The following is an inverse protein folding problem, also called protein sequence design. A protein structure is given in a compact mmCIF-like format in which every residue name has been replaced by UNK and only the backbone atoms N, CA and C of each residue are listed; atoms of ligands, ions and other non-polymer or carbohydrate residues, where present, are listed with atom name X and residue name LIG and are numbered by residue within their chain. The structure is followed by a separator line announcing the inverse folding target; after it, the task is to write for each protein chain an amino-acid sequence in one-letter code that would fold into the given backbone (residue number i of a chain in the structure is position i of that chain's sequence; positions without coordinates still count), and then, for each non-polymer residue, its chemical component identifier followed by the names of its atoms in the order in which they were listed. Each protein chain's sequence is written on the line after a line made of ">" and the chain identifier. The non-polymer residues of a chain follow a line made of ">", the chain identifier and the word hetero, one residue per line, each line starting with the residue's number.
data_IF_573773007516
#
_entry.id   IF_573773007516
#
_cell.length_a   1.000
_cell.length_b   1.000
_cell.length_c   1.000
_cell.angle_alpha   90.00
_cell.angle_beta   90.00
_cell.angle_gamma   90.00
#
_symmetry.space_group_name_H-M   'P 1'
#
loop_
_entity.id
_entity.type
_entity.pdbx_description
1 polymer ?
#
# COMPACT_ATOMS: atom_id res chain seq x y z
N UNK A 1 -15.03 0.19 2.64
CA UNK A 1 -13.81 -0.10 2.20
C UNK A 1 -12.97 1.25 2.46
N UNK A 2 -11.92 1.43 2.23
CA UNK A 2 -10.98 2.54 2.65
C UNK A 2 -9.49 2.87 1.40
N UNK A 3 -9.42 2.99 0.68
CA UNK A 3 -8.41 3.33 -0.20
C UNK A 3 -7.20 4.05 1.25
N UNK A 4 -5.83 3.28 1.12
CA UNK A 4 -4.70 3.75 1.47
C UNK A 4 -3.74 3.83 -0.27
N UNK A 5 -3.01 4.85 0.36
CA UNK A 5 -1.33 5.05 -0.17
C UNK A 5 -0.29 4.47 0.35
N UNK A 6 0.03 3.43 -0.32
CA UNK A 6 1.66 2.80 0.35
C UNK A 6 2.82 3.11 -0.56
N UNK A 7 3.79 3.98 -0.12
CA UNK A 7 4.83 4.16 -0.36
C UNK A 7 5.69 3.68 -0.06
N UNK A 8 6.86 3.11 -0.69
CA UNK A 8 7.76 2.11 -0.37
C UNK A 8 9.13 2.60 -0.92
N UNK A 9 9.81 1.95 -0.12
CA UNK A 9 11.25 1.75 -0.96
C UNK A 9 12.04 -0.22 -0.58
N UNK A 10 12.73 -0.62 -1.86
CA UNK A 10 12.95 -1.71 -1.70
C UNK A 10 14.08 -1.52 -0.67
N UNK A 11 14.34 -3.19 0.03
CA UNK A 11 15.77 -3.20 0.62
C UNK A 11 16.79 -3.54 -0.04
N UNK A 12 17.90 -2.81 -0.03
CA UNK A 12 19.40 -3.15 -0.65
C UNK A 12 19.68 -4.10 -1.40
N UNK A 13 19.22 -5.58 -0.49
CA UNK A 13 19.36 -6.54 -0.85
C UNK A 13 18.42 -6.99 -1.86
N UNK A 14 17.11 -6.33 -2.17
CA UNK A 14 15.90 -6.93 -2.63
C UNK A 14 16.75 -6.74 -3.83
N UNK A 15 16.97 -5.65 -4.68
CA UNK A 15 17.56 -5.28 -5.95
C UNK A 15 18.67 -6.39 -6.40
N UNK A 16 18.84 -7.51 -5.71
CA UNK A 16 19.77 -8.27 -5.93
C UNK A 16 19.09 -9.51 -6.68
N UNK A 17 18.01 -9.61 -6.44
CA UNK A 17 16.82 -10.27 -7.57
C UNK A 17 15.69 -9.88 -8.13
N UNK A 18 15.65 -8.81 -8.97
CA UNK A 18 14.63 -7.74 -9.55
C UNK A 18 13.87 -8.75 -10.30
N UNK A 19 14.25 -10.20 -10.90
CA UNK A 19 13.17 -11.27 -11.21
C UNK A 19 12.30 -11.78 -10.49
N UNK A 20 12.35 -11.47 -8.97
CA UNK A 20 11.84 -11.88 -7.81
C UNK A 20 10.45 -11.06 -7.71
N UNK A 21 10.63 -10.31 -7.63
CA UNK A 21 9.63 -9.00 -7.91
C UNK A 21 8.08 -8.98 -7.78
N UNK A 22 7.90 -9.80 -9.29
CA UNK A 22 6.49 -9.33 -9.72
C UNK A 22 5.98 -11.41 -8.61
N UNK A 23 6.75 -11.91 -8.47
CA UNK A 23 6.66 -13.30 -7.94
C UNK A 23 5.84 -12.68 -6.21
N UNK A 24 6.91 -11.77 -5.51
CA UNK A 24 6.61 -11.12 -4.26
C UNK A 24 5.06 -10.48 -4.31
N UNK A 25 5.01 -9.32 -5.40
CA UNK A 25 3.72 -8.56 -5.78
C UNK A 25 2.76 -9.57 -5.47
N UNK A 26 2.66 -10.32 -6.20
CA UNK A 26 1.78 -11.14 -6.35
C UNK A 26 1.53 -11.86 -4.81
N UNK A 27 2.08 -12.74 -4.14
CA UNK A 27 2.44 -12.71 -2.56
C UNK A 27 1.20 -11.72 -1.68
N UNK A 28 1.89 -10.90 -2.38
CA UNK A 28 1.11 -9.30 -1.40
C UNK A 28 -0.47 -9.36 -2.11
N UNK A 29 -0.66 -9.42 -2.96
CA UNK A 29 -2.14 -9.12 -3.61
C UNK A 29 -2.77 -10.45 -3.01
N UNK A 30 -2.35 -11.45 -3.09
CA UNK A 30 -2.93 -12.75 -2.38
C UNK A 30 -3.37 -12.27 -0.37
N UNK A 31 -2.47 -11.61 -0.05
CA UNK A 31 -2.41 -11.49 1.16
C UNK A 31 -3.71 -10.77 1.65
N UNK A 32 -3.35 -9.69 0.80
CA UNK A 32 -4.51 -8.30 0.74
C UNK A 32 -5.75 -9.13 0.15
N UNK A 33 -6.33 -9.67 -0.67
CA UNK A 33 -6.89 -10.59 -1.03
C UNK A 33 -7.66 -11.21 0.43
N UNK A 34 -7.09 -12.44 0.93
CA UNK A 34 -7.40 -12.28 1.89
C UNK A 34 -8.36 -12.00 3.06
N UNK A 35 -7.11 -10.87 3.39
CA UNK A 35 -8.00 -9.86 4.17
C UNK A 35 -9.28 -8.91 4.19
N UNK A 36 -9.83 -9.23 2.47
CA UNK A 36 -11.05 -8.83 2.21
C UNK A 36 -10.77 -7.66 0.83
N UNK A 37 -9.73 -7.27 0.60
CA UNK A 37 -9.70 -5.91 0.20
C UNK A 37 -8.43 -6.52 -1.26
N UNK A 38 -8.31 -5.48 -2.04
CA UNK A 38 -7.54 -5.47 -3.40
C UNK A 38 -6.81 -4.83 -3.76
N UNK A 39 -5.63 -4.79 -4.69
CA UNK A 39 -4.60 -3.74 -4.80
C UNK A 39 -5.58 -2.92 -5.80
N UNK A 40 -5.37 -1.48 -6.07
CA UNK A 40 -6.43 -0.69 -7.00
C UNK A 40 -5.01 -0.83 -8.09
N UNK A 41 -4.11 0.20 -8.00
CA UNK A 41 -3.08 0.20 -8.72
C UNK A 41 -1.66 0.15 -8.19
N UNK A 42 -0.76 -0.57 -8.79
CA UNK A 42 0.86 -0.95 -8.66
C UNK A 42 1.93 0.32 -9.54
N UNK A 43 2.56 1.01 -9.41
CA UNK A 43 3.00 1.91 -9.42
C UNK A 43 5.12 1.57 -9.19
N UNK A 44 6.06 1.31 -9.85
CA UNK A 44 7.28 1.83 -9.74
C UNK A 44 7.53 2.97 -10.16
N UNK A 45 8.71 3.84 -9.09
CA UNK A 45 8.82 5.12 -9.42
C UNK A 45 10.50 5.57 -9.28
N UNK A 46 10.49 6.17 -10.34
CA UNK A 46 12.27 7.04 -10.24
C UNK A 46 11.98 7.96 -9.02
N UNK A 47 12.99 7.78 -8.17
CA UNK A 47 13.20 8.82 -7.31
C UNK A 47 13.09 8.50 -6.19
N UNK A 48 12.43 9.29 -5.19
CA UNK A 48 12.34 9.21 -3.52
C UNK A 48 12.00 8.02 -3.06
N UNK A 49 11.25 7.17 -3.53
CA UNK A 49 10.36 5.94 -3.35
C UNK A 49 10.54 5.28 -4.76
N UNK A 50 10.34 4.03 -4.52
CA UNK A 50 10.35 2.87 -5.39
C UNK A 50 9.48 2.29 -5.91
N UNK A 51 8.33 2.26 -5.22
CA UNK A 51 7.20 2.26 -5.45
C UNK A 51 5.84 3.28 -4.75
N UNK A 52 4.50 2.65 -5.56
CA UNK A 52 3.65 3.45 -5.27
C UNK A 52 2.51 2.47 -5.34
N UNK A 53 1.24 2.44 -4.22
CA UNK A 53 0.61 1.11 -4.31
C UNK A 53 -0.35 1.79 -3.93
N UNK A 54 -1.89 1.39 -4.15
CA UNK A 54 -2.87 1.86 -4.18
C UNK A 54 -3.80 0.59 -3.55
N UNK A 55 -3.84 0.82 -2.18
CA UNK A 55 -4.35 -0.52 -1.96
C UNK A 55 -6.18 -0.24 -1.29
N UNK A 56 -7.30 -1.01 -1.54
CA UNK A 56 -8.30 -1.26 -0.74
C UNK A 56 -8.43 -2.48 0.39
N UNK A 57 -8.77 -1.69 1.33
CA UNK A 57 -8.94 -2.65 2.70
C UNK A 57 -10.14 -2.27 3.08
N UNK A 58 -10.84 -2.97 3.67
CA UNK A 58 -12.10 -3.01 4.57
C UNK A 58 -11.91 -2.37 6.04
N UNK A 59 -10.73 -2.36 6.50
CA UNK A 59 -10.28 -1.51 7.81
C UNK A 59 -8.83 -1.45 8.58
N UNK A 60 -8.85 -0.52 8.94
CA UNK A 60 -7.28 -0.41 9.69
C UNK A 60 -6.76 -1.61 10.42
N UNK A 61 -8.01 -2.68 11.27
CA UNK A 61 -7.22 -3.80 11.20
C UNK A 61 -6.75 -4.84 10.65
N UNK A 62 -7.19 -5.06 9.49
CA UNK A 62 -6.66 -5.31 8.09
C UNK A 62 -5.17 -4.86 7.48
N UNK A 63 -5.29 -3.49 7.47
CA UNK A 63 -4.21 -2.90 6.69
C UNK A 63 -3.34 -2.73 7.74
N UNK A 64 -3.35 -3.07 9.49
CA UNK A 64 -1.85 -3.18 10.58
C UNK A 64 -2.00 -5.19 10.06
N UNK A 65 -2.88 -5.77 10.27
CA UNK A 65 -2.34 -6.88 9.80
C UNK A 65 -1.36 -7.46 8.58
N UNK A 66 -1.83 -6.30 7.31
CA UNK A 66 -1.21 -6.30 5.93
C UNK A 66 0.42 -6.30 6.15
N UNK A 67 0.42 -4.99 7.21
CA UNK A 67 1.84 -4.43 7.07
C UNK A 67 2.90 -5.40 8.08
N UNK A 68 2.49 -6.22 9.25
CA UNK A 68 2.47 -7.01 10.20
C UNK A 68 3.15 -8.68 9.08
N UNK A 69 2.51 -8.36 8.03
CA UNK A 69 2.83 -9.91 6.84
C UNK A 69 3.76 -9.38 6.34
N UNK A 70 3.85 -8.16 5.94
CA UNK A 70 4.88 -7.52 4.80
C UNK A 70 6.00 -7.65 5.48
N UNK A 71 5.67 -6.58 7.24
CA UNK A 71 7.27 -6.81 7.75
C UNK A 71 7.84 -7.58 8.15
N UNK A 72 7.51 -9.08 8.02
CA UNK A 72 8.20 -10.30 8.21
C UNK A 72 9.00 -10.78 7.00
N UNK A 73 8.94 -10.37 5.86
CA UNK A 73 9.21 -10.65 4.42
C UNK A 73 10.84 -9.62 4.35
N UNK A 74 11.19 -8.15 4.92
CA UNK A 74 11.87 -7.93 5.49
C UNK A 74 12.33 -7.41 4.22
N UNK A 75 11.57 -7.20 3.29
CA UNK A 75 12.44 -6.63 2.10
C UNK A 75 12.16 -5.25 1.43
N UNK A 76 10.84 -5.07 2.24
CA UNK A 76 10.51 -3.43 1.95
C UNK A 76 10.28 -2.36 3.11
N UNK A 77 10.57 -1.17 3.03
CA UNK A 77 9.97 -0.02 4.27
C UNK A 77 8.88 0.44 3.89
N UNK A 78 8.63 0.87 4.16
CA UNK A 78 6.41 1.56 3.48
C UNK A 78 6.31 2.68 4.46
N UNK A 79 5.55 3.62 3.97
CA UNK A 79 5.23 4.63 4.40
C UNK A 79 3.70 4.75 3.92
N UNK A 80 2.68 4.65 4.93
CA UNK A 80 0.84 4.26 5.07
C UNK A 80 0.46 5.51 4.71
N UNK A 81 -0.39 6.28 4.19
CA UNK A 81 -1.23 7.26 4.09
C UNK A 81 -2.57 6.72 3.93
N UNK A 82 -3.21 7.35 4.84
CA UNK A 82 -4.93 7.06 4.97
C UNK A 82 -5.49 8.45 3.79
N UNK A 83 -6.47 7.65 3.46
CA UNK A 83 -6.96 8.48 2.06
C UNK A 83 -8.26 8.94 2.99
N UNK A 84 -8.74 9.97 2.29
CA UNK A 84 -9.95 10.83 2.33
C UNK A 84 -10.57 11.08 0.71
N UNK A 85 -11.86 10.64 0.50
CA UNK A 85 -12.52 11.44 -0.81
C UNK A 85 -12.20 12.95 -0.77
N UNK A 86 -11.97 13.32 -1.72
CA UNK A 86 -12.63 14.66 -1.95
C UNK A 86 -13.31 15.61 -1.67
N UNK A 87 -14.72 14.84 -2.23
CA UNK A 87 -15.88 15.06 -1.66
C UNK A 87 -16.29 15.49 -0.28
N UNK A 88 -15.79 14.08 0.61
CA UNK A 88 -15.67 14.66 1.94
C UNK A 88 -15.37 15.72 2.42
N UNK A 89 -14.25 16.28 2.15
CA UNK A 89 -13.72 17.60 2.49
C UNK A 89 -14.16 18.86 1.85
N UNK A 90 -14.89 18.59 0.48
CA UNK A 90 -15.67 19.93 -0.16
C UNK A 90 -16.82 19.97 1.12
N UNK A 91 -17.47 18.82 1.34
CA UNK A 91 -18.77 18.81 2.35
C UNK A 91 -18.30 19.62 3.65
N UNK A 92 -17.23 19.34 4.15
CA UNK A 92 -16.76 20.00 5.41
C UNK A 92 -16.38 21.41 5.47
N UNK A 93 -15.56 21.23 4.20
CA UNK A 93 -15.08 22.83 3.79
C UNK A 93 -16.09 23.51 4.44
N UNK A 94 -17.75 23.35 3.65
CA UNK A 94 -19.01 24.26 3.68
C UNK A 94 -19.61 24.05 5.04
N UNK A 95 -19.42 23.16 5.54
CA UNK A 95 -19.88 23.63 7.28
C UNK A 95 -18.74 23.99 8.12
N UNK A 96 -17.61 24.45 7.92
CA UNK A 96 -16.77 25.31 8.50
C UNK A 96 -16.66 26.43 8.36
N UNK A 97 -17.19 27.60 7.42
CA UNK A 97 -17.45 28.45 6.97
C UNK A 97 -16.86 29.41 8.36
#
# INVERSE_FOLDING_TARGET
>A
MTLYVMLGNLKHDAFDTLDAIEGRDKKAAKVIRSLGGKIVALYYLLGRYDFLAIIDLPDKESLVKFLAIIGKYGTVRTETLETIPADMLYKIAKEVK
#
